data_IF_229552557952
#
_entry.id   IF_229552557952
#
_cell.length_a   1.000
_cell.length_b   1.000
_cell.length_c   1.000
_cell.angle_alpha   90.00
_cell.angle_beta   90.00
_cell.angle_gamma   90.00
#
_symmetry.space_group_name_H-M   'P 1'
#
loop_
_entity.id
_entity.type
_entity.pdbx_description
1 polymer ?
#
# COMPACT_ATOMS: atom_id res chain seq x y z
N UNK A 1 -6.53 -5.94 2.02
CA UNK A 1 -6.79 -6.82 2.96
C UNK A 1 -7.70 -6.40 4.55
N UNK A 2 -6.48 -5.46 4.48
CA UNK A 2 -7.02 -4.43 5.90
C UNK A 2 -8.00 -3.08 5.57
N UNK A 3 -9.14 -3.36 4.91
CA UNK A 3 -9.78 -2.12 4.68
C UNK A 3 -11.11 -2.34 5.52
N UNK A 4 -10.93 -1.00 5.89
CA UNK A 4 -11.93 -0.35 7.35
C UNK A 4 -13.70 -0.44 6.66
N UNK A 5 -13.58 0.16 5.28
CA UNK A 5 -15.07 0.88 4.66
C UNK A 5 -15.81 -0.85 4.03
N UNK A 6 -15.41 -1.75 3.49
CA UNK A 6 -16.02 -3.02 3.11
C UNK A 6 -15.84 -2.57 1.57
N UNK A 7 -15.35 -2.02 1.28
CA UNK A 7 -15.28 -1.55 -0.76
C UNK A 7 -14.01 -1.96 -0.67
N UNK A 8 -14.26 -3.22 -1.41
CA UNK A 8 -12.29 -3.75 -1.38
C UNK A 8 -11.86 -3.37 -3.21
N UNK A 9 -12.74 -2.85 -3.77
CA UNK A 9 -12.65 -2.75 -5.31
C UNK A 9 -12.22 -1.30 -5.63
N UNK A 10 -11.83 -1.33 -6.83
CA UNK A 10 -11.26 0.08 -7.28
C UNK A 10 -12.89 0.84 -7.73
N UNK A 11 -12.97 2.01 -7.06
CA UNK A 11 -14.33 2.36 -7.82
C UNK A 11 -14.30 3.12 -8.91
N UNK A 12 -13.54 3.44 -9.58
CA UNK A 12 -13.72 3.87 -11.33
C UNK A 12 -12.96 3.24 -12.27
N UNK A 13 -13.73 2.34 -12.52
CA UNK A 13 -13.07 1.51 -13.68
C UNK A 13 -12.49 2.54 -14.96
N UNK A 14 -11.16 2.87 -15.32
CA UNK A 14 -10.74 3.35 -16.25
C UNK A 14 -10.08 2.41 -17.45
N UNK A 15 -10.25 3.14 -18.97
CA UNK A 15 -9.33 2.43 -19.97
C UNK A 15 -8.32 1.70 -19.59
N UNK A 16 -7.96 0.55 -19.70
CA UNK A 16 -6.31 -0.09 -20.29
C UNK A 16 -5.78 0.39 -21.54
N UNK A 17 -4.26 0.43 -21.43
CA UNK A 17 -3.44 0.32 -22.35
C UNK A 17 -3.09 -1.01 -22.94
N UNK A 18 -3.27 -0.81 -24.52
CA UNK A 18 -3.14 -2.41 -24.63
C UNK A 18 -1.34 -2.42 -25.89
N UNK A 19 -0.41 -3.27 -25.77
CA UNK A 19 0.54 -3.11 -26.44
C UNK A 19 0.60 -4.22 -27.26
N UNK A 20 1.11 -4.06 -28.45
CA UNK A 20 1.22 -5.44 -29.73
C UNK A 20 1.87 -6.61 -28.80
N UNK A 21 2.41 -6.55 -27.85
CA UNK A 21 3.44 -7.84 -27.48
C UNK A 21 2.82 -8.47 -26.39
N UNK A 22 1.74 -7.89 -26.03
CA UNK A 22 0.49 -8.39 -24.62
C UNK A 22 0.68 -7.68 -23.65
N UNK A 23 1.67 -6.51 -23.59
CA UNK A 23 1.37 -6.05 -22.13
C UNK A 23 0.32 -4.77 -21.92
N UNK A 24 -0.12 -5.08 -20.86
CA UNK A 24 -1.16 -4.21 -20.53
C UNK A 24 -1.09 -3.57 -19.22
N UNK A 25 -1.32 -2.56 -19.76
CA UNK A 25 -1.22 -1.16 -18.70
C UNK A 25 -2.45 -0.84 -18.13
N UNK A 26 -2.49 -0.64 -16.92
CA UNK A 26 -3.91 -0.13 -16.47
C UNK A 26 -3.46 0.65 -14.86
N UNK A 27 -4.11 1.67 -14.74
CA UNK A 27 -3.98 2.89 -13.82
C UNK A 27 -5.21 3.51 -13.05
N UNK A 28 -6.03 2.41 -12.39
CA UNK A 28 -7.25 2.91 -11.87
C UNK A 28 -7.19 4.11 -11.23
N UNK A 29 -7.69 5.05 -10.32
CA UNK A 29 -7.72 6.15 -9.42
C UNK A 29 -8.40 5.08 -8.27
N UNK A 30 -8.32 5.29 -6.86
CA UNK A 30 -9.28 4.35 -6.04
C UNK A 30 -8.97 5.29 -4.43
N UNK A 31 -9.30 5.07 -3.63
CA UNK A 31 -10.01 6.17 -2.63
C UNK A 31 -9.97 4.91 -1.61
N UNK A 32 -8.44 4.45 -1.08
CA UNK A 32 -8.17 3.51 0.23
C UNK A 32 -8.40 4.18 1.60
N UNK A 33 -9.41 3.49 2.19
CA UNK A 33 -9.28 3.63 3.87
C UNK A 33 -9.00 2.21 4.49
N UNK A 34 -7.76 2.34 4.64
CA UNK A 34 -7.23 1.01 5.81
C UNK A 34 -7.47 1.57 7.04
N UNK A 35 -7.48 0.22 7.73
CA UNK A 35 -7.51 0.09 8.89
C UNK A 35 -5.87 0.60 9.82
N UNK A 36 -5.49 1.24 10.87
CA UNK A 36 -4.54 1.84 11.24
C UNK A 36 -4.24 1.69 12.91
N UNK A 37 -3.62 0.95 13.51
CA UNK A 37 -3.47 1.18 14.97
C UNK A 37 -2.99 2.42 15.16
N UNK A 38 -3.56 3.50 15.89
CA UNK A 38 -3.19 4.52 16.34
C UNK A 38 -2.16 4.90 18.08
N UNK A 39 -1.11 5.07 18.18
CA UNK A 39 -0.44 5.09 19.10
C UNK A 39 -0.50 6.60 20.20
N UNK A 40 -1.50 7.12 21.15
CA UNK A 40 -1.52 8.79 21.13
C UNK A 40 -0.68 8.83 22.52
N UNK A 41 0.77 8.15 22.85
CA UNK A 41 1.10 8.23 24.14
C UNK A 41 2.27 9.80 24.30
N UNK A 42 2.28 9.99 23.15
CA UNK A 42 3.31 11.25 22.75
C UNK A 42 2.40 12.77 22.25
N UNK A 43 0.48 12.42 21.63
CA UNK A 43 0.29 13.22 21.41
C UNK A 43 0.23 14.82 22.08
N UNK A 44 0.61 16.08 21.09
CA UNK A 44 0.37 15.76 19.80
C UNK A 44 1.82 15.82 18.89
N UNK A 45 2.86 15.42 19.31
CA UNK A 45 4.33 15.17 18.81
C UNK A 45 4.47 13.67 18.42
N UNK A 46 3.02 12.92 17.61
CA UNK A 46 2.93 11.64 17.60
C UNK A 46 3.69 11.16 16.19
N UNK A 47 4.00 9.98 15.98
CA UNK A 47 4.71 9.34 14.78
C UNK A 47 3.18 8.06 14.56
N UNK A 48 3.10 8.05 13.54
CA UNK A 48 2.34 6.81 12.88
C UNK A 48 2.72 6.15 11.84
N UNK A 49 2.78 4.36 11.92
CA UNK A 49 2.98 3.80 10.85
C UNK A 49 1.88 2.88 10.86
N UNK A 50 1.56 3.20 9.44
CA UNK A 50 0.18 2.62 8.91
C UNK A 50 0.26 1.63 7.48
N UNK A 51 -0.17 0.25 7.94
CA UNK A 51 0.44 -0.71 6.53
C UNK A 51 -1.24 -0.70 5.76
N UNK A 52 -0.62 -0.67 4.48
CA UNK A 52 -1.66 -0.91 3.30
C UNK A 52 -1.58 -2.33 2.66
N UNK A 53 -1.78 -3.18 2.94
CA UNK A 53 -1.65 -5.14 2.50
C UNK A 53 -2.73 -4.97 1.36
N UNK A 54 -1.93 -4.91 -0.38
CA UNK A 54 -2.47 -5.29 -1.33
C UNK A 54 -2.07 -6.33 -2.03
N UNK A 55 -3.02 -7.77 -2.43
CA UNK A 55 -2.64 -8.97 -3.12
C UNK A 55 -4.13 -9.14 -3.76
N UNK A 56 -3.77 -10.46 -4.61
CA UNK A 56 -4.79 -11.31 -4.84
C UNK A 56 -6.02 -11.92 -3.96
N UNK A 57 -7.47 -11.54 -4.31
CA UNK A 57 -8.12 -12.33 -3.91
C UNK A 57 -8.44 -13.52 -4.14
N UNK A 58 -8.48 -13.39 -4.98
CA UNK A 58 -9.32 -14.89 -5.85
C UNK A 58 -7.71 -15.76 -6.26
N UNK A 59 -6.76 -15.59 -7.01
CA UNK A 59 -5.94 -16.46 -7.49
C UNK A 59 -4.71 -16.62 -6.19
N UNK A 60 -4.02 -17.77 -6.27
CA UNK A 60 -2.92 -18.39 -5.24
C UNK A 60 -1.64 -17.50 -6.24
N UNK A 61 -0.51 -17.68 -5.57
CA UNK A 61 0.78 -17.44 -6.18
C UNK A 61 1.46 -18.13 -6.56
N UNK A 62 1.10 -19.06 -7.02
CA UNK A 62 1.26 -19.97 -8.39
C UNK A 62 0.32 -19.75 -9.50
N UNK A 63 -0.39 -18.75 -9.75
CA UNK A 63 -1.07 -18.53 -10.50
C UNK A 63 -1.15 -17.28 -10.59
N UNK A 64 -0.71 -16.39 -10.00
CA UNK A 64 -0.43 -14.94 -10.14
C UNK A 64 0.55 -14.83 -9.26
N UNK A 65 1.65 -14.36 -9.97
CA UNK A 65 3.22 -13.08 -8.76
C UNK A 65 2.94 -11.83 -8.80
N UNK A 66 2.65 -11.48 -7.85
CA UNK A 66 2.66 -10.01 -7.89
C UNK A 66 4.34 -9.35 -7.20
N UNK A 67 4.20 -8.00 -7.92
CA UNK A 67 6.05 -7.75 -8.13
C UNK A 67 5.69 -6.10 -7.97
N UNK A 68 6.47 -5.20 -7.01
CA UNK A 68 6.42 -4.32 -6.92
C UNK A 68 7.38 -3.93 -8.44
N UNK A 69 7.10 -3.24 -9.02
CA UNK A 69 7.66 -2.20 -10.70
C UNK A 69 9.26 -1.89 -10.20
N UNK A 70 9.88 -1.57 -8.78
CA UNK A 70 10.97 -1.29 -8.67
C UNK A 70 11.72 -2.16 -7.66
N UNK A 71 10.60 -3.44 -7.88
CA UNK A 71 11.45 -4.84 -7.16
C UNK A 71 12.59 -5.36 -7.74
N UNK A 72 13.92 -5.32 -7.55
CA UNK A 72 14.85 -6.04 -7.62
C UNK A 72 15.22 -7.29 -7.12
N UNK A 73 15.89 -8.18 -8.45
CA UNK A 73 15.71 -9.70 -7.92
C UNK A 73 16.55 -10.16 -6.88
N UNK A 74 16.33 -10.76 -5.91
CA UNK A 74 16.49 -11.58 -5.08
C UNK A 74 16.13 -10.19 -3.72
N UNK A 75 15.59 -9.27 -3.86
CA UNK A 75 15.27 -8.48 -2.91
C UNK A 75 13.56 -8.49 -2.78
N UNK A 76 12.83 -8.40 -1.53
CA UNK A 76 11.53 -8.21 -1.43
C UNK A 76 11.39 -6.89 -0.52
N UNK A 77 12.39 -6.06 -0.46
CA UNK A 77 11.98 -4.94 0.08
C UNK A 77 12.32 -3.65 -0.85
N UNK A 78 11.38 -2.75 -0.90
CA UNK A 78 11.22 -1.71 -1.81
C UNK A 78 11.65 -0.58 -0.99
N UNK A 79 12.36 0.46 -0.91
CA UNK A 79 12.85 1.75 0.03
C UNK A 79 11.88 2.81 -0.73
N UNK A 80 11.68 2.99 -1.75
CA UNK A 80 10.50 4.05 -1.97
C UNK A 80 9.35 3.46 -2.88
N UNK A 81 8.53 2.66 -1.92
CA UNK A 81 7.47 1.83 -2.55
C UNK A 81 6.10 2.98 -2.76
N UNK A 82 6.18 4.16 -2.85
CA UNK A 82 5.19 4.90 -3.01
C UNK A 82 5.72 6.54 -3.56
N UNK A 83 5.28 6.49 -5.19
CA UNK A 83 5.78 7.52 -5.98
C UNK A 83 5.09 8.99 -5.16
N UNK A 84 5.73 9.61 -4.67
CA UNK A 84 4.82 10.86 -3.85
C UNK A 84 5.58 12.17 -5.05
N UNK A 85 6.11 12.05 -6.28
CA UNK A 85 6.38 12.94 -7.39
C UNK A 85 5.19 14.36 -7.40
N UNK A 86 4.00 13.75 -7.08
CA UNK A 86 2.79 14.38 -7.56
C UNK A 86 1.50 14.19 -5.89
N UNK A 87 2.41 14.51 -4.85
CA UNK A 87 1.78 14.02 -3.79
C UNK A 87 1.40 15.62 -3.25
N UNK A 88 -0.22 15.65 -3.32
CA UNK A 88 -0.21 17.02 -2.23
C UNK A 88 -0.27 17.27 -1.01
N UNK A 89 0.62 17.92 -0.39
CA UNK A 89 0.87 18.33 0.78
C UNK A 89 -0.31 18.39 1.92
N UNK A 90 -0.63 17.57 2.74
CA UNK A 90 -1.28 17.63 3.77
C UNK A 90 -1.42 18.64 4.88
N UNK A 91 -2.38 19.16 5.22
CA UNK A 91 -2.21 20.08 6.57
C UNK A 91 -1.37 19.44 7.79
N UNK A 92 -2.09 18.55 8.23
CA UNK A 92 -1.97 17.42 9.56
C UNK A 92 -0.61 16.69 9.53
N UNK A 93 -0.30 16.00 8.64
CA UNK A 93 0.56 15.12 8.74
C UNK A 93 1.76 15.54 7.78
N UNK A 94 3.02 15.18 8.14
CA UNK A 94 4.39 14.95 7.08
C UNK A 94 4.55 13.48 7.06
N UNK A 95 4.60 13.15 5.93
CA UNK A 95 5.61 11.88 5.54
C UNK A 95 6.80 11.49 5.75
N UNK A 96 7.13 10.74 6.54
CA UNK A 96 8.60 10.44 6.83
C UNK A 96 9.27 9.55 5.64
N UNK A 97 8.33 8.23 5.53
CA UNK A 97 9.03 7.03 5.12
C UNK A 97 7.70 6.42 4.17
N UNK A 98 7.87 5.95 3.24
CA UNK A 98 7.18 4.80 2.65
C UNK A 98 7.51 3.68 1.74
N UNK A 99 8.57 2.97 2.56
CA UNK A 99 8.78 1.25 1.85
C UNK A 99 7.93 0.26 1.39
N UNK A 100 7.70 -0.47 0.48
CA UNK A 100 7.06 -1.28 0.26
C UNK A 100 7.57 -2.82 0.39
N UNK A 101 7.32 -3.78 0.47
CA UNK A 101 7.79 -4.95 1.30
C UNK A 101 6.59 -6.40 0.53
N UNK A 102 7.06 -7.29 0.10
CA UNK A 102 6.61 -8.48 -0.90
C UNK A 102 6.44 -9.42 0.07
N UNK A 103 5.32 -9.69 0.35
CA UNK A 103 5.56 -10.97 1.43
C UNK A 103 4.81 -12.46 0.55
N UNK A 104 5.10 -13.34 0.78
CA UNK A 104 4.38 -14.74 0.90
C UNK A 104 3.90 -15.62 1.84
N UNK A 105 2.63 -15.86 2.07
CA UNK A 105 2.34 -15.95 3.40
C UNK A 105 1.32 -17.39 2.83
N UNK A 106 1.31 -18.53 3.93
CA UNK A 106 0.61 -19.62 3.76
C UNK A 106 -0.31 -19.44 4.50
N UNK A 107 -1.55 -19.52 4.52
CA UNK A 107 -2.58 -19.46 5.22
C UNK A 107 -3.44 -21.23 5.74
N UNK A 108 -3.60 -20.94 6.82
CA UNK A 108 -4.32 -22.08 7.15
C UNK A 108 -5.29 -23.32 6.45
N UNK A 109 -6.05 -22.52 5.84
CA UNK A 109 -6.98 -22.86 4.68
C UNK A 109 -6.57 -23.56 3.37
N UNK A 110 -5.12 -23.50 3.01
CA UNK A 110 -4.41 -23.74 1.77
C UNK A 110 -3.10 -23.93 2.06
N UNK A 111 -2.39 -25.11 1.20
CA UNK A 111 -1.35 -25.60 0.99
C UNK A 111 -0.47 -24.39 -0.09
N UNK A 112 -1.02 -23.46 -0.47
CA UNK A 112 -0.74 -22.82 -1.89
C UNK A 112 -0.08 -21.48 -1.42
N UNK A 113 0.76 -20.81 -1.59
CA UNK A 113 1.63 -19.31 -0.86
C UNK A 113 0.07 -18.32 -1.50
N UNK A 114 0.21 -17.46 -0.72
CA UNK A 114 -0.62 -16.20 -1.51
C UNK A 114 0.84 -15.04 -0.96
N UNK A 115 0.95 -14.36 -2.31
CA UNK A 115 1.81 -13.05 -2.74
C UNK A 115 0.61 -11.89 -2.46
N UNK A 116 1.17 -11.06 -1.62
CA UNK A 116 0.99 -9.73 -0.84
C UNK A 116 1.98 -8.62 -1.51
N UNK A 117 1.90 -7.23 -1.29
CA UNK A 117 2.85 -6.19 -1.15
C UNK A 117 1.85 -5.14 -0.31
N UNK A 118 2.97 -5.14 1.09
CA UNK A 118 2.65 -4.35 2.04
C UNK A 118 3.40 -3.28 2.17
N UNK A 119 2.51 -1.81 1.75
CA UNK A 119 3.24 -0.82 1.76
C UNK A 119 3.09 -0.28 3.31
N UNK A 120 4.51 0.60 3.95
CA UNK A 120 4.34 0.86 5.56
C UNK A 120 4.33 2.47 4.70
N UNK A 121 3.46 3.39 5.07
CA UNK A 121 3.54 4.97 5.90
C UNK A 121 3.76 5.34 6.74
N UNK A 122 4.81 5.69 7.39
CA UNK A 122 5.47 6.97 8.37
C UNK A 122 5.29 7.92 8.48
N UNK A 123 4.05 8.40 9.06
CA UNK A 123 3.51 9.58 8.77
C UNK A 123 4.06 10.57 10.24
N UNK A 124 4.03 11.98 10.39
CA UNK A 124 4.24 12.65 11.68
C UNK A 124 3.53 13.84 11.85
N UNK A 125 2.86 14.21 12.62
CA UNK A 125 1.63 15.15 13.00
C UNK A 125 2.60 16.55 12.92
N UNK A 126 1.99 17.49 12.62
CA UNK A 126 1.92 18.99 12.48
C UNK A 126 1.25 19.45 13.94
N UNK A 127 2.22 19.67 14.45
CA UNK A 127 1.73 20.32 15.94
C UNK A 127 1.08 21.69 16.43
N UNK A 128 1.42 22.48 15.21
CA UNK A 128 1.11 23.82 15.51
C UNK A 128 -0.56 23.64 15.25
N UNK A 129 -1.11 23.14 15.13
CA UNK A 129 -2.84 23.22 15.58
C UNK A 129 -3.07 23.30 17.04
N UNK A 130 -2.03 22.11 17.78
CA UNK A 130 -2.49 22.07 19.12
C UNK A 130 -1.72 22.93 20.16
N UNK A 131 -0.39 23.03 19.88
CA UNK A 131 0.22 23.53 20.87
C UNK A 131 0.17 25.23 20.91
N UNK A 132 -0.55 26.06 20.06
CA UNK A 132 -1.01 27.35 19.83
C UNK A 132 -2.48 27.69 20.73
#
# INVERSE_FOLDING_TARGET
>A
YNNADGNYEVTLMTKATLKYTGEVYWKPPAIYKSSCEINVLYFPFDEQSCLMKFGSWTYNGFQVDLKHMEQVSGSNLVSIGIDLSEFYLSVEWDILDVPARRNEEYYPCCTEPYSDITFNLTMRRKTLFYTV
#
